data_IF_645123271902
#
_entry.id   IF_645123271902
#
_cell.length_a   1.000
_cell.length_b   1.000
_cell.length_c   1.000
_cell.angle_alpha   90.00
_cell.angle_beta   90.00
_cell.angle_gamma   90.00
#
_symmetry.space_group_name_H-M   'P 1'
#
loop_
_entity.id
_entity.type
_entity.pdbx_description
1 polymer ?
#
# COMPACT_ATOMS: atom_id res chain seq x y z
N UNK A 1 0.49 95.04 20.07
CA UNK A 1 1.41 94.46 21.21
C UNK A 1 1.45 92.61 21.66
N UNK A 2 2.33 92.61 21.65
CA UNK A 2 2.68 91.12 21.02
C UNK A 2 1.95 89.75 21.74
N UNK A 3 1.62 88.74 21.51
CA UNK A 3 1.20 87.71 22.25
C UNK A 3 1.41 86.37 21.36
N UNK A 4 2.57 85.71 21.07
CA UNK A 4 2.61 84.01 20.47
C UNK A 4 2.33 83.48 21.30
N UNK A 5 1.44 82.61 20.85
CA UNK A 5 0.58 81.40 21.26
C UNK A 5 1.72 80.20 20.69
N UNK A 6 2.58 79.72 21.66
CA UNK A 6 3.33 77.96 21.45
C UNK A 6 2.68 76.98 21.25
N UNK A 7 2.68 76.29 19.99
CA UNK A 7 2.57 75.17 19.56
C UNK A 7 3.11 73.96 20.15
N UNK A 8 2.26 73.53 21.12
CA UNK A 8 3.14 72.34 22.60
C UNK A 8 2.45 71.06 21.81
N UNK A 9 3.45 70.50 20.84
CA UNK A 9 2.70 69.30 21.08
C UNK A 9 3.06 67.81 21.58
N UNK A 10 1.99 67.47 21.89
CA UNK A 10 2.67 66.09 23.56
C UNK A 10 2.80 64.64 22.16
N UNK A 11 3.73 64.28 22.48
CA UNK A 11 4.06 62.61 21.72
C UNK A 11 3.12 61.78 21.99
N UNK A 12 2.09 61.14 21.82
CA UNK A 12 1.09 59.95 22.30
C UNK A 12 2.17 58.84 22.92
N UNK A 13 2.41 57.92 24.10
CA UNK A 13 2.68 57.23 24.60
C UNK A 13 1.91 55.79 24.03
N UNK A 14 1.97 55.64 22.68
CA UNK A 14 1.20 54.29 22.58
C UNK A 14 2.18 53.17 23.19
N UNK A 15 1.50 52.69 24.13
CA UNK A 15 2.36 51.22 24.93
C UNK A 15 2.41 50.14 23.92
N UNK A 16 3.72 49.83 22.99
CA UNK A 16 4.11 48.44 22.70
C UNK A 16 4.46 47.40 23.93
N UNK A 17 3.71 47.19 24.97
CA UNK A 17 4.11 46.23 26.28
C UNK A 17 3.56 44.99 25.97
N UNK A 18 2.92 44.94 24.47
CA UNK A 18 2.52 43.22 24.36
C UNK A 18 3.03 42.34 23.40
N UNK A 19 4.19 43.04 23.14
CA UNK A 19 5.42 42.02 22.21
C UNK A 19 6.63 41.81 22.45
N UNK A 20 6.75 43.11 23.90
CA UNK A 20 7.83 42.62 25.03
C UNK A 20 7.81 41.45 25.39
N UNK A 21 6.72 41.44 25.94
CA UNK A 21 6.03 40.52 26.79
C UNK A 21 6.09 38.58 26.44
N UNK A 22 5.73 38.89 24.93
CA UNK A 22 5.77 37.46 24.35
C UNK A 22 7.14 37.31 24.38
N UNK A 23 8.04 38.15 23.81
CA UNK A 23 9.76 37.59 23.43
C UNK A 23 9.96 37.28 24.95
N UNK A 24 10.38 37.60 26.06
CA UNK A 24 10.25 37.68 27.38
C UNK A 24 10.31 36.21 27.63
N UNK A 25 8.79 35.97 27.38
CA UNK A 25 7.84 34.40 28.06
C UNK A 25 8.84 33.67 27.07
N UNK A 26 9.09 33.89 25.64
CA UNK A 26 9.66 32.59 25.04
C UNK A 26 11.55 32.77 25.55
N UNK A 27 12.27 34.04 25.89
CA UNK A 27 13.70 33.67 26.59
C UNK A 27 13.36 32.88 27.82
N UNK A 28 12.62 33.24 28.55
CA UNK A 28 12.70 32.54 29.64
C UNK A 28 11.96 30.80 30.08
N UNK A 29 12.18 30.69 28.97
CA UNK A 29 12.15 28.93 28.60
C UNK A 29 13.22 28.22 27.84
N UNK A 30 14.40 29.33 27.89
CA UNK A 30 15.61 28.22 28.21
C UNK A 30 16.70 28.36 26.94
N UNK A 31 16.38 29.57 26.26
CA UNK A 31 17.34 29.89 25.04
C UNK A 31 17.74 31.79 25.31
N UNK A 32 19.00 31.09 25.74
CA UNK A 32 19.93 32.28 25.44
C UNK A 32 21.64 31.95 25.05
N UNK A 33 21.66 32.35 23.73
CA UNK A 33 22.28 32.35 22.61
C UNK A 33 24.21 32.38 23.20
N UNK A 34 24.46 31.89 22.27
CA UNK A 34 25.70 32.50 21.54
C UNK A 34 26.43 31.79 20.68
N UNK A 35 26.31 32.07 19.49
CA UNK A 35 26.85 32.28 18.37
C UNK A 35 26.52 32.16 16.66
N UNK A 36 26.47 33.77 16.11
CA UNK A 36 25.49 33.71 14.58
C UNK A 36 26.77 33.15 13.90
N UNK A 37 26.30 32.52 12.42
CA UNK A 37 25.95 32.73 11.43
C UNK A 37 26.24 32.13 10.42
N UNK A 38 25.38 32.00 9.46
CA UNK A 38 25.43 31.48 8.45
C UNK A 38 24.31 30.51 7.66
N UNK A 39 23.53 30.77 6.37
CA UNK A 39 22.27 30.43 6.34
C UNK A 39 21.08 29.24 6.71
N UNK A 40 19.97 29.71 6.52
CA UNK A 40 18.74 29.45 6.53
C UNK A 40 18.80 28.63 4.88
N UNK A 41 19.39 27.25 4.78
CA UNK A 41 19.20 26.40 3.87
C UNK A 41 18.02 25.35 4.07
N UNK A 42 17.40 25.06 3.39
CA UNK A 42 16.43 23.90 3.25
C UNK A 42 17.17 22.54 3.60
N UNK A 43 16.72 22.39 4.30
CA UNK A 43 17.02 21.09 5.29
C UNK A 43 16.33 20.14 4.30
N UNK A 44 16.96 19.80 3.05
CA UNK A 44 15.75 18.77 2.02
C UNK A 44 17.43 18.85 0.89
N UNK A 45 17.86 17.61 1.76
CA UNK A 45 18.96 17.03 1.20
C UNK A 45 19.79 16.49 2.31
N UNK A 46 19.89 14.99 2.60
CA UNK A 46 21.09 14.06 2.46
C UNK A 46 21.83 13.06 3.68
N UNK A 47 20.71 13.35 4.84
CA UNK A 47 20.69 12.17 5.80
C UNK A 47 20.10 10.93 4.98
N UNK A 48 21.08 9.88 4.32
CA UNK A 48 20.68 9.09 3.53
C UNK A 48 19.51 7.96 4.41
N UNK A 49 18.97 7.24 4.57
CA UNK A 49 17.83 6.65 5.56
C UNK A 49 18.43 5.64 6.11
N UNK A 50 17.90 5.45 7.45
CA UNK A 50 18.94 4.48 8.21
C UNK A 50 18.55 2.99 7.65
N UNK A 51 19.37 2.19 7.58
CA UNK A 51 18.59 0.98 7.45
C UNK A 51 17.59 0.30 7.55
N UNK A 52 17.59 0.44 8.74
CA UNK A 52 16.46 -0.18 9.69
C UNK A 52 14.80 0.87 9.10
N UNK A 53 15.11 2.12 8.56
CA UNK A 53 13.76 2.97 8.21
C UNK A 53 13.62 2.25 7.14
N UNK A 54 14.38 2.03 6.35
CA UNK A 54 13.94 1.71 5.00
C UNK A 54 13.58 0.04 4.99
N UNK A 55 13.97 -0.50 5.86
CA UNK A 55 13.72 -1.76 6.30
C UNK A 55 12.05 -1.98 6.61
N UNK A 56 11.84 -0.97 8.14
CA UNK A 56 10.38 -0.40 7.84
C UNK A 56 9.34 0.41 6.75
N UNK A 57 9.84 0.60 6.16
CA UNK A 57 8.87 1.65 4.89
C UNK A 57 8.64 0.43 3.74
N UNK A 58 10.04 -0.70 3.80
CA UNK A 58 9.24 -1.60 2.74
C UNK A 58 8.87 -2.75 3.36
N UNK A 59 8.91 -3.27 4.42
CA UNK A 59 7.85 -4.24 5.13
C UNK A 59 6.16 -3.41 5.28
N UNK A 60 6.16 -2.28 5.31
CA UNK A 60 4.86 -1.48 5.57
C UNK A 60 4.18 -1.48 4.15
N UNK A 61 5.65 -1.11 3.04
CA UNK A 61 4.83 -0.91 1.83
C UNK A 61 4.38 -2.14 1.18
N UNK A 62 5.07 -3.14 1.26
CA UNK A 62 4.41 -4.18 1.47
C UNK A 62 3.11 -5.35 1.81
N UNK A 63 2.66 -4.42 2.90
CA UNK A 63 2.10 -4.79 3.60
C UNK A 63 0.68 -4.05 3.65
N UNK A 64 0.87 -2.95 3.01
CA UNK A 64 -0.56 -2.30 2.25
C UNK A 64 -0.53 -2.51 1.24
N UNK A 65 0.08 -2.83 0.30
CA UNK A 65 0.29 -3.39 -1.14
C UNK A 65 -0.58 -4.71 -1.19
N UNK A 66 0.30 -5.42 -0.51
CA UNK A 66 -0.63 -6.76 -0.95
C UNK A 66 -2.51 -7.15 0.23
N UNK A 67 -2.55 -5.95 1.18
CA UNK A 67 -3.66 -6.08 1.28
C UNK A 67 -4.65 -5.42 0.99
N UNK A 68 -4.14 -4.21 -0.22
CA UNK A 68 -4.58 -3.70 -1.67
C UNK A 68 -4.94 -4.80 -2.27
N UNK A 69 -4.16 -5.77 -2.85
CA UNK A 69 -4.26 -6.57 -3.49
C UNK A 69 -5.15 -7.72 -3.29
N UNK A 70 -5.05 -8.21 -2.07
CA UNK A 70 -6.49 -9.16 -1.62
C UNK A 70 -7.53 -8.08 -1.66
N UNK A 71 -7.80 -7.19 -1.11
CA UNK A 71 -9.00 -6.44 -1.12
C UNK A 71 -10.01 -6.30 -2.42
N UNK A 72 -8.67 -5.99 -3.43
CA UNK A 72 -9.17 -6.21 -5.01
C UNK A 72 -9.81 -6.92 -5.63
N UNK A 73 -8.89 -7.93 -5.33
CA UNK A 73 -9.13 -9.26 -6.29
C UNK A 73 -9.75 -9.97 -5.37
N UNK A 74 -10.41 -9.83 -4.60
CA UNK A 74 -12.12 -11.04 -3.65
C UNK A 74 -13.04 -9.74 -3.86
N UNK A 75 -13.20 -8.88 -4.36
CA UNK A 75 -14.24 -7.91 -4.87
C UNK A 75 -14.81 -8.88 -5.97
N UNK A 76 -16.13 -8.82 -6.16
CA UNK A 76 -17.12 -8.76 -7.26
C UNK A 76 -16.10 -8.51 -8.31
N UNK A 77 -15.58 -9.40 -9.64
CA UNK A 77 -15.18 -8.99 -10.45
C UNK A 77 -13.72 -8.56 -10.88
N UNK A 78 -13.33 -8.79 -9.70
CA UNK A 78 -12.07 -8.84 -9.47
C UNK A 78 -11.35 -9.80 -10.08
N UNK A 79 -11.75 -10.39 -10.70
CA UNK A 79 -10.47 -11.76 -10.92
C UNK A 79 -11.70 -11.63 -12.63
N UNK A 80 -13.05 -11.67 -13.04
CA UNK A 80 -13.53 -11.85 -13.62
C UNK A 80 -12.82 -10.88 -14.75
N UNK A 81 -13.01 -9.45 -14.70
CA UNK A 81 -13.42 -8.44 -16.01
C UNK A 81 -11.55 -8.77 -15.77
N UNK A 82 -10.86 -8.28 -15.13
CA UNK A 82 -9.51 -8.16 -15.23
C UNK A 82 -8.14 -8.72 -16.19
N UNK A 83 -8.41 -8.62 -17.56
CA UNK A 83 -7.54 -9.34 -19.05
C UNK A 83 -6.35 -10.27 -18.23
N UNK A 84 -5.70 -9.28 -17.14
CA UNK A 84 -4.14 -9.66 -16.23
C UNK A 84 -4.08 -11.02 -15.76
N UNK A 85 -5.00 -11.38 -14.93
CA UNK A 85 -5.23 -12.37 -14.37
C UNK A 85 -6.61 -13.07 -13.89
N UNK A 86 -7.60 -12.88 -15.25
CA UNK A 86 -8.64 -13.04 -15.48
C UNK A 86 -8.51 -15.29 -15.84
N UNK A 87 -9.24 -15.94 -15.03
CA UNK A 87 -9.24 -17.12 -15.13
C UNK A 87 -9.77 -18.05 -16.19
N UNK A 88 -9.09 -18.40 -17.39
CA UNK A 88 -9.84 -19.07 -18.18
C UNK A 88 -10.21 -20.51 -18.21
N UNK A 89 -11.14 -21.45 -18.87
CA UNK A 89 -11.18 -22.34 -18.78
C UNK A 89 -10.09 -23.48 -18.64
N UNK A 90 -10.02 -24.49 -17.85
CA UNK A 90 -9.06 -24.99 -18.09
C UNK A 90 -9.02 -26.47 -19.48
N UNK A 91 -7.80 -26.04 -20.17
CA UNK A 91 -7.24 -26.95 -21.19
C UNK A 91 -7.95 -28.28 -21.48
N UNK A 92 -8.13 -29.43 -20.46
CA UNK A 92 -9.14 -30.36 -20.44
C UNK A 92 -10.23 -30.28 -20.39
N UNK A 93 -11.14 -28.82 -20.74
CA UNK A 93 -12.28 -28.30 -20.92
C UNK A 93 -12.70 -27.52 -22.03
N UNK A 94 -11.72 -27.58 -22.53
CA UNK A 94 -11.63 -26.37 -23.94
C UNK A 94 -12.42 -27.45 -25.52
N UNK A 95 -12.20 -28.70 -25.10
CA UNK A 95 -12.66 -29.41 -26.39
C UNK A 95 -14.27 -29.83 -25.86
N UNK A 96 -15.27 -29.86 -24.51
CA UNK A 96 -15.85 -29.28 -24.34
C UNK A 96 -16.73 -28.27 -24.45
N UNK A 97 -15.84 -26.80 -24.16
CA UNK A 97 -16.12 -25.49 -25.14
C UNK A 97 -16.42 -25.55 -26.54
N UNK A 98 -15.55 -26.22 -27.00
CA UNK A 98 -15.46 -26.35 -28.64
C UNK A 98 -16.79 -26.50 -29.11
N UNK A 99 -16.94 -28.04 -28.14
CA UNK A 99 -18.20 -28.33 -28.81
C UNK A 99 -19.47 -27.95 -28.69
N UNK A 100 -19.61 -26.94 -27.50
CA UNK A 100 -20.82 -26.58 -26.89
C UNK A 100 -20.64 -25.03 -27.96
N UNK A 101 -19.61 -24.31 -28.15
CA UNK A 101 -20.23 -22.99 -28.66
C UNK A 101 -20.62 -23.41 -30.23
N UNK A 102 -19.77 -24.52 -30.90
CA UNK A 102 -20.63 -25.21 -32.20
C UNK A 102 -21.87 -25.19 -32.35
N UNK A 103 -22.77 -25.79 -31.09
CA UNK A 103 -24.41 -25.83 -30.90
C UNK A 103 -24.44 -24.79 -30.24
N UNK A 104 -24.00 -23.45 -30.37
CA UNK A 104 -24.99 -22.16 -30.17
C UNK A 104 -25.18 -22.23 -28.00
N UNK A 105 -24.38 -23.16 -27.36
CA UNK A 105 -24.39 -22.80 -26.38
C UNK A 105 -22.94 -22.51 -25.41
N UNK A 106 -22.46 -20.99 -26.19
CA UNK A 106 -21.38 -20.49 -25.52
C UNK A 106 -21.39 -20.18 -24.10
N UNK A 107 -23.06 -19.37 -23.58
CA UNK A 107 -23.51 -19.17 -22.83
C UNK A 107 -23.60 -19.97 -21.48
N UNK A 108 -23.11 -20.99 -21.70
CA UNK A 108 -22.87 -22.37 -20.96
C UNK A 108 -21.34 -22.17 -20.35
N UNK A 109 -20.35 -21.84 -21.25
CA UNK A 109 -19.00 -22.22 -21.05
C UNK A 109 -18.73 -20.56 -20.75
N UNK A 110 -19.10 -19.66 -20.72
CA UNK A 110 -19.02 -18.43 -20.10
C UNK A 110 -19.54 -18.56 -18.89
N UNK A 111 -20.96 -19.19 -18.47
CA UNK A 111 -20.97 -19.23 -16.98
C UNK A 111 -20.26 -20.06 -16.21
N UNK A 112 -19.37 -21.06 -16.80
CA UNK A 112 -18.14 -21.51 -16.17
C UNK A 112 -16.98 -21.20 -16.29
N UNK A 113 -16.88 -20.04 -16.59
CA UNK A 113 -15.15 -19.76 -16.31
C UNK A 113 -15.88 -18.45 -15.60
N UNK A 114 -17.12 -17.99 -15.56
CA UNK A 114 -17.46 -16.62 -14.80
C UNK A 114 -17.78 -17.72 -13.02
N UNK A 115 -18.00 -18.89 -13.36
CA UNK A 115 -18.30 -19.42 -11.88
C UNK A 115 -16.47 -19.58 -11.30
N UNK A 116 -15.84 -20.34 -12.33
CA UNK A 116 -14.13 -20.30 -11.89
C UNK A 116 -13.83 -18.69 -11.47
N UNK A 117 -13.69 -18.30 -12.03
CA UNK A 117 -13.13 -16.45 -11.66
C UNK A 117 -13.85 -16.28 -10.21
N UNK A 118 -15.24 -16.11 -9.85
CA UNK A 118 -15.76 -16.10 -8.57
C UNK A 118 -15.67 -16.84 -7.52
N UNK A 119 -15.25 -18.11 -7.39
CA UNK A 119 -14.63 -19.35 -7.20
C UNK A 119 -13.31 -18.99 -6.44
N UNK A 120 -12.25 -17.71 -7.18
CA UNK A 120 -10.82 -17.71 -6.81
C UNK A 120 -11.11 -16.16 -6.23
N UNK A 121 -12.60 -15.33 -6.75
CA UNK A 121 -12.44 -13.93 -6.00
C UNK A 121 -12.74 -14.56 -4.64
N UNK A 122 -13.87 -15.20 -4.18
CA UNK A 122 -14.03 -15.76 -2.65
C UNK A 122 -12.68 -16.63 -1.94
N UNK A 123 -11.86 -17.11 -2.71
CA UNK A 123 -10.57 -18.19 -1.56
C UNK A 123 -9.85 -17.36 -1.70
N UNK A 124 -9.35 -16.06 -2.31
CA UNK A 124 -8.43 -14.88 -2.23
C UNK A 124 -7.87 -13.97 -0.73
N UNK A 125 -9.52 -13.97 -0.55
CA UNK A 125 -8.80 -13.41 1.30
C UNK A 125 -8.45 -14.66 2.56
N UNK A 126 -8.68 -15.58 2.11
CA UNK A 126 -7.41 -16.53 2.84
C UNK A 126 -5.87 -16.54 2.43
N UNK A 127 -5.62 -15.79 1.28
CA UNK A 127 -4.48 -15.34 1.39
C UNK A 127 -3.43 -14.81 2.22
N UNK A 128 -4.31 -13.49 2.18
CA UNK A 128 -3.98 -12.27 3.14
C UNK A 128 -3.06 -12.58 4.79
N UNK A 129 -3.77 -13.71 5.18
CA UNK A 129 -2.47 -14.17 6.14
C UNK A 129 -1.62 -14.57 5.69
N UNK A 130 -1.47 -15.45 4.77
CA UNK A 130 0.17 -15.66 4.65
C UNK A 130 1.04 -14.70 4.06
N UNK A 131 0.52 -13.75 3.28
CA UNK A 131 1.23 -12.14 3.37
C UNK A 131 1.60 -11.48 4.48
N UNK A 132 0.56 -11.56 5.48
CA UNK A 132 1.09 -10.96 6.64
C UNK A 132 2.61 -11.30 7.24
N UNK A 133 2.04 -12.96 7.03
CA UNK A 133 2.87 -13.52 7.97
C UNK A 133 4.31 -13.80 7.40
N UNK A 134 4.67 -14.05 6.33
CA UNK A 134 5.81 -13.87 5.43
C UNK A 134 6.46 -12.02 5.12
N UNK A 135 5.68 -11.28 5.35
CA UNK A 135 6.72 -10.37 5.59
C UNK A 135 6.89 -9.97 6.97
N UNK A 136 6.45 -10.67 7.99
CA UNK A 136 6.54 -10.35 9.22
C UNK A 136 7.86 -11.16 9.77
N UNK A 137 7.93 -12.05 9.03
CA UNK A 137 9.30 -12.90 9.09
C UNK A 137 10.51 -13.09 8.13
N UNK A 138 10.41 -11.44 7.03
CA UNK A 138 11.32 -11.47 6.60
C UNK A 138 12.75 -10.81 7.15
N UNK A 139 13.74 -10.82 7.13
CA UNK A 139 14.85 -10.94 7.89
C UNK A 139 15.69 -9.53 7.05
N UNK A 140 16.38 -8.86 7.54
CA UNK A 140 16.97 -7.66 7.09
C UNK A 140 17.71 -8.12 5.81
N UNK A 141 18.21 -9.49 5.53
CA UNK A 141 19.11 -9.79 4.36
C UNK A 141 17.91 -10.11 3.14
N UNK A 142 16.93 -10.56 3.56
CA UNK A 142 15.95 -10.23 2.45
C UNK A 142 15.21 -9.30 2.54
N UNK A 143 15.02 -8.18 3.11
CA UNK A 143 15.12 -6.82 3.03
C UNK A 143 15.77 -6.27 1.94
N UNK A 144 17.41 -6.56 2.01
CA UNK A 144 18.15 -5.91 1.30
C UNK A 144 18.28 -6.60 -0.39
N UNK A 145 17.97 -8.01 -0.16
CA UNK A 145 17.71 -8.85 -0.90
C UNK A 145 16.49 -8.29 -2.25
N UNK A 146 15.62 -7.54 -1.64
CA UNK A 146 14.32 -7.15 -2.42
C UNK A 146 14.86 -5.85 -2.67
N UNK A 147 15.49 -4.95 -2.00
CA UNK A 147 15.31 -3.23 -1.91
C UNK A 147 16.57 -3.22 -3.27
N UNK A 148 17.97 -3.99 -3.20
CA UNK A 148 19.13 -4.01 -4.03
C UNK A 148 18.48 -5.49 -5.21
N UNK A 149 17.21 -6.13 -5.31
CA UNK A 149 17.16 -7.27 -6.60
C UNK A 149 16.43 -6.57 -7.76
N UNK A 150 16.13 -7.60 -8.79
CA UNK A 150 15.33 -7.26 -9.78
C UNK A 150 13.78 -6.81 -9.58
N UNK A 151 12.63 -6.34 -10.55
CA UNK A 151 11.70 -5.61 -10.18
C UNK A 151 10.72 -6.92 -9.53
N UNK A 152 11.06 -8.12 -9.59
CA UNK A 152 10.10 -8.99 -9.25
C UNK A 152 10.57 -10.01 -7.49
N UNK A 153 11.70 -9.13 -7.43
CA UNK A 153 12.37 -9.52 -6.19
C UNK A 153 11.74 -10.12 -4.81
N UNK A 154 11.26 -9.05 -4.61
CA UNK A 154 9.51 -8.99 -3.87
C UNK A 154 8.50 -10.16 -4.09
N UNK A 155 8.12 -10.77 -5.67
CA UNK A 155 7.63 -11.16 -5.74
C UNK A 155 8.06 -12.95 -5.65
N UNK A 156 9.61 -13.16 -6.09
CA UNK A 156 9.71 -14.47 -6.02
C UNK A 156 10.30 -14.68 -4.69
N UNK A 157 10.75 -13.81 -3.19
CA UNK A 157 10.52 -14.02 -2.16
C UNK A 157 9.08 -14.60 -1.43
N UNK A 158 7.72 -14.04 -2.17
CA UNK A 158 6.31 -14.54 -1.81
C UNK A 158 6.60 -15.79 -2.10
N UNK A 159 6.89 -15.94 -3.32
CA UNK A 159 6.78 -17.67 -4.64
C UNK A 159 7.61 -18.67 -2.97
N UNK A 160 8.60 -17.60 -2.48
CA UNK A 160 9.44 -19.07 -2.18
C UNK A 160 9.15 -19.36 -0.33
N UNK A 161 8.44 -17.92 0.22
CA UNK A 161 7.94 -18.34 1.23
C UNK A 161 6.67 -18.84 1.32
N UNK A 162 5.47 -18.86 0.80
CA UNK A 162 4.22 -18.72 0.84
C UNK A 162 4.04 -19.52 0.10
N UNK A 163 4.50 -20.44 -1.48
CA UNK A 163 3.88 -21.51 -1.90
C UNK A 163 3.38 -22.89 -1.15
N UNK A 164 4.14 -23.38 -0.30
CA UNK A 164 3.54 -24.46 0.33
C UNK A 164 2.14 -24.16 1.40
N UNK A 165 2.04 -23.36 1.87
CA UNK A 165 1.04 -22.75 2.77
C UNK A 165 0.07 -22.50 1.62
N UNK A 166 0.12 -21.67 0.56
CA UNK A 166 -0.81 -21.27 -0.33
C UNK A 166 -1.26 -22.91 -0.93
N UNK A 167 -0.30 -23.29 -1.44
CA UNK A 167 -1.47 -24.56 -1.50
C UNK A 167 -2.32 -25.45 -0.92
N UNK A 168 -1.61 -26.15 0.65
CA UNK A 168 -2.30 -26.54 1.30
C UNK A 168 -3.51 -25.91 1.82
N UNK A 169 -3.96 -24.72 1.59
CA UNK A 169 -5.31 -23.72 2.23
C UNK A 169 -5.94 -23.23 0.81
N UNK A 170 -5.35 -23.52 -0.40
CA UNK A 170 -6.42 -23.34 -1.77
C UNK A 170 -6.89 -24.55 -2.44
N UNK A 171 -6.21 -25.85 -1.64
CA UNK A 171 -6.66 -27.07 -2.66
C UNK A 171 -8.12 -27.32 -2.07
N UNK A 172 -8.47 -27.22 -1.04
CA UNK A 172 -9.93 -27.84 -0.76
C UNK A 172 -10.67 -26.53 -1.29
N UNK A 173 -10.61 -25.44 -1.27
CA UNK A 173 -11.25 -24.17 -1.88
C UNK A 173 -11.03 -24.31 -3.74
N UNK A 174 -10.42 -25.10 -4.72
CA UNK A 174 -10.10 -25.37 -5.75
C UNK A 174 -11.41 -26.95 -6.28
N UNK A 175 -11.03 -27.82 -5.33
CA UNK A 175 -11.70 -28.97 -5.17
C UNK A 175 -13.31 -28.23 -4.78
N UNK A 176 -13.93 -27.28 -3.72
CA UNK A 176 -15.41 -27.21 -3.65
C UNK A 176 -15.56 -26.59 -5.23
N UNK A 177 -14.75 -25.50 -5.70
CA UNK A 177 -14.78 -24.82 -6.92
C UNK A 177 -15.16 -25.25 -8.36
N UNK A 178 -14.32 -26.56 -8.26
CA UNK A 178 -14.24 -27.36 -9.35
C UNK A 178 -15.84 -28.79 -9.34
N UNK A 179 -15.82 -28.80 -8.13
CA UNK A 179 -17.26 -29.78 -8.21
C UNK A 179 -18.29 -28.75 -8.45
N UNK A 180 -18.58 -27.76 -8.39
CA UNK A 180 -19.97 -26.60 -8.12
C UNK A 180 -19.53 -26.16 -9.90
N UNK A 181 -18.57 -26.15 -10.41
CA UNK A 181 -18.99 -26.00 -11.75
C UNK A 181 -18.86 -27.76 -12.71
N UNK A 182 -19.07 -28.65 -11.89
CA UNK A 182 -19.24 -29.99 -12.76
C UNK A 182 -18.21 -30.46 -13.06
N UNK A 183 -16.74 -30.14 -13.09
CA UNK A 183 -15.27 -30.42 -13.37
C UNK A 183 -15.18 -31.86 -12.52
N UNK A 184 -16.04 -32.33 -11.48
CA UNK A 184 -15.73 -33.02 -10.79
C UNK A 184 -16.57 -34.10 -10.70
N UNK A 185 -17.30 -34.34 -11.62
CA UNK A 185 -18.45 -35.57 -12.03
C UNK A 185 -17.48 -36.60 -13.12
N UNK A 186 -16.83 -37.36 -13.08
CA UNK A 186 -16.62 -38.56 -14.23
C UNK A 186 -16.23 -39.67 -13.10
#
# INVERSE_FOLDING_TARGET
MLGAFFLLVMPVHAGNSWLEKGTDSLKSFGLTEDKAAGSVTDAASGAGLSVDEIAAGLKEALRVGSENVVRQLSATDGFNTDKSIHIPLPENLSMVKTALDKVGYSSLTDDLELKLNRAAEAATPQAKKLFLDAISAMTFEDVQAIYKGADDAATQYFKEKMSPGLARVMEPVIDKSLSQVGAVQA
#
